data_IF_733594524473
#
_entry.id   IF_733594524473
#
_cell.length_a   1.000
_cell.length_b   1.000
_cell.length_c   1.000
_cell.angle_alpha   90.00
_cell.angle_beta   90.00
_cell.angle_gamma   90.00
#
_symmetry.space_group_name_H-M   'P 1'
#
loop_
_entity.id
_entity.type
_entity.pdbx_description
1 polymer ?
#
# COMPACT_ATOMS: atom_id res chain seq x y z
N UNK A 1 24.21 -8.25 17.63
CA UNK A 1 23.44 -6.63 17.45
C UNK A 1 23.98 -5.84 15.75
N UNK A 2 23.57 -6.31 14.83
CA UNK A 2 23.82 -5.26 13.30
C UNK A 2 22.12 -5.01 13.07
N UNK A 3 22.05 -3.14 13.50
CA UNK A 3 20.86 -2.84 12.90
C UNK A 3 21.90 -2.11 11.85
N UNK A 4 21.83 -2.78 10.75
CA UNK A 4 22.24 -1.47 9.61
C UNK A 4 20.74 -0.63 8.96
N UNK A 5 20.69 1.05 10.05
CA UNK A 5 19.93 1.55 9.41
C UNK A 5 19.96 1.69 8.25
N UNK A 6 19.18 0.96 7.08
CA UNK A 6 19.39 1.44 5.66
C UNK A 6 19.35 3.26 5.21
N UNK A 7 20.04 4.01 5.14
CA UNK A 7 19.82 5.29 5.10
C UNK A 7 18.93 5.12 3.83
N UNK A 8 17.69 5.01 4.22
CA UNK A 8 16.26 5.57 2.76
C UNK A 8 16.63 7.00 2.43
N UNK A 9 16.57 6.62 1.18
CA UNK A 9 17.12 8.44 0.40
C UNK A 9 15.17 8.65 0.00
N UNK A 10 14.96 10.20 0.81
CA UNK A 10 13.91 10.45 0.71
C UNK A 10 13.88 11.57 -0.42
N UNK A 11 14.79 12.01 -0.95
CA UNK A 11 15.27 13.15 -1.58
C UNK A 11 14.02 13.24 -2.69
N UNK A 12 13.34 11.63 -3.45
CA UNK A 12 12.79 11.44 -4.00
C UNK A 12 11.22 12.23 -3.55
N UNK A 13 10.89 12.18 -2.24
CA UNK A 13 9.82 12.82 -1.69
C UNK A 13 9.38 14.40 -2.43
N UNK A 14 8.04 14.85 -2.47
CA UNK A 14 8.05 16.06 -2.43
C UNK A 14 7.96 16.61 -1.03
N UNK A 15 8.40 18.38 -1.10
CA UNK A 15 8.50 18.71 0.15
C UNK A 15 7.16 18.64 0.90
N UNK A 16 6.10 18.81 0.25
CA UNK A 16 5.17 18.60 0.69
C UNK A 16 4.00 17.43 1.15
N UNK A 17 5.06 16.61 0.89
CA UNK A 17 4.64 14.89 1.00
C UNK A 17 3.48 15.09 2.77
N UNK A 18 4.19 15.48 3.64
CA UNK A 18 3.14 15.33 4.93
C UNK A 18 2.03 15.88 4.89
N UNK A 19 1.67 16.31 4.15
CA UNK A 19 0.25 17.72 4.30
C UNK A 19 -0.59 16.67 2.87
N UNK A 20 -0.29 16.02 2.33
CA UNK A 20 -1.10 15.05 0.86
C UNK A 20 -1.79 14.47 2.07
N UNK A 21 -3.29 14.14 1.56
CA UNK A 21 -4.15 13.31 1.55
C UNK A 21 -5.26 13.03 0.56
N UNK A 22 -5.98 12.00 1.25
CA UNK A 22 -7.03 11.65 0.60
C UNK A 22 -6.42 11.05 -1.30
N UNK A 23 -7.50 11.57 -2.46
CA UNK A 23 -7.05 11.73 -3.75
C UNK A 23 -5.85 11.74 -3.68
N UNK A 24 -4.80 13.03 -3.27
CA UNK A 24 -3.52 13.61 -3.42
C UNK A 24 -2.72 12.41 -3.04
N UNK A 25 -2.99 11.64 -2.18
CA UNK A 25 -1.78 10.78 -1.37
C UNK A 25 -2.21 9.52 -2.33
N UNK A 26 -3.28 9.43 -2.54
CA UNK A 26 -3.38 8.10 -3.30
C UNK A 26 -3.07 8.21 -4.73
N UNK A 27 -2.70 9.42 -5.39
CA UNK A 27 -2.17 10.04 -6.76
C UNK A 27 -0.83 9.71 -6.80
N UNK A 28 -0.16 10.13 -5.17
CA UNK A 28 1.45 10.25 -5.26
C UNK A 28 1.90 8.72 -4.87
N UNK A 29 1.00 7.63 -4.28
CA UNK A 29 1.22 6.46 -4.05
C UNK A 29 1.26 5.71 -5.36
N UNK A 30 0.26 6.02 -6.13
CA UNK A 30 -0.22 5.51 -7.40
C UNK A 30 1.17 5.57 -8.40
N UNK A 31 1.63 6.71 -8.14
CA UNK A 31 2.81 7.77 -9.41
C UNK A 31 4.40 6.65 -8.59
N UNK A 32 4.23 6.52 -7.47
CA UNK A 32 5.67 6.10 -6.85
C UNK A 32 5.64 4.40 -6.81
N UNK A 33 4.80 3.72 -6.66
CA UNK A 33 4.62 2.11 -6.47
C UNK A 33 3.70 1.64 -6.94
N UNK A 34 3.12 2.57 -7.60
CA UNK A 34 1.60 1.33 -8.41
C UNK A 34 0.01 1.54 -8.12
N UNK A 35 -0.96 1.11 -9.32
CA UNK A 35 -1.74 0.82 -8.47
C UNK A 35 -2.27 0.08 -7.73
N UNK A 36 -2.05 -1.40 -7.43
CA UNK A 36 -1.92 -1.93 -6.38
C UNK A 36 -1.86 -1.81 -4.88
N UNK A 37 -0.43 -0.50 -4.63
CA UNK A 37 -0.76 -0.22 -3.44
C UNK A 37 -1.61 1.20 -3.29
N UNK A 38 -1.93 1.52 -4.07
CA UNK A 38 -3.02 2.58 -3.66
C UNK A 38 -4.27 2.50 -3.55
N UNK A 39 -4.29 1.27 -4.57
CA UNK A 39 -6.04 1.02 -4.09
C UNK A 39 -5.92 0.00 -2.64
N UNK A 40 -4.41 -0.60 -2.42
CA UNK A 40 -4.79 -1.07 -1.35
C UNK A 40 -4.84 -0.22 -0.17
N UNK A 41 -4.44 1.02 -0.25
CA UNK A 41 -4.24 1.84 0.52
C UNK A 41 -5.74 2.95 0.68
N UNK A 42 -6.35 2.94 -0.25
CA UNK A 42 -7.97 3.08 -0.48
C UNK A 42 -8.92 2.34 0.74
N UNK A 43 -8.70 0.84 0.42
CA UNK A 43 -9.68 0.06 1.06
C UNK A 43 -9.05 -0.11 2.33
N UNK A 44 -8.23 0.48 3.25
CA UNK A 44 -7.72 0.43 4.67
C UNK A 44 -7.84 2.10 4.57
N UNK A 45 -8.13 2.85 3.72
CA UNK A 45 -8.50 4.23 4.67
C UNK A 45 -7.31 4.81 4.83
N UNK A 46 -5.98 4.37 4.39
CA UNK A 46 -4.62 4.59 4.60
C UNK A 46 -4.68 6.14 3.56
N UNK A 47 -4.79 7.09 4.17
CA UNK A 47 -5.13 8.45 3.42
C UNK A 47 -4.11 9.41 3.29
N UNK A 48 -2.97 9.13 4.26
CA UNK A 48 -1.91 9.99 4.54
C UNK A 48 -0.74 9.63 5.35
N UNK A 49 0.20 10.21 5.02
CA UNK A 49 1.65 9.69 5.69
C UNK A 49 1.32 9.52 7.43
N UNK A 50 0.42 9.88 7.96
CA UNK A 50 0.27 9.84 9.30
C UNK A 50 -0.48 8.28 9.47
N UNK A 51 -1.60 8.06 9.20
CA UNK A 51 -2.30 6.88 8.78
C UNK A 51 -1.19 5.97 8.48
N UNK A 52 -0.09 6.06 7.37
CA UNK A 52 0.71 5.08 6.95
C UNK A 52 1.49 4.74 7.95
N UNK A 53 2.34 5.23 8.74
CA UNK A 53 3.37 5.24 9.84
C UNK A 53 2.47 5.03 11.08
N UNK A 54 1.41 4.90 11.41
CA UNK A 54 0.55 4.04 12.36
C UNK A 54 0.61 2.81 11.95
N UNK A 55 0.67 2.34 10.54
CA UNK A 55 0.49 0.91 10.27
C UNK A 55 1.45 0.11 10.23
N UNK A 56 1.78 -1.07 10.77
CA UNK A 56 3.29 -1.72 10.84
C UNK A 56 2.92 -2.67 9.72
N UNK A 57 1.85 -3.35 9.48
CA UNK A 57 2.28 -4.00 8.14
C UNK A 57 0.47 -3.75 7.02
N UNK A 58 0.37 -3.54 6.03
CA UNK A 58 -0.10 -2.59 5.15
C UNK A 58 -1.09 -4.27 4.51
N UNK A 59 0.02 -5.11 4.36
CA UNK A 59 -0.73 -6.59 3.64
C UNK A 59 -1.49 -7.13 4.73
N UNK A 60 -1.56 -7.16 5.89
CA UNK A 60 -2.01 -7.59 6.94
C UNK A 60 -3.42 -8.02 7.23
N UNK A 61 -3.84 -7.11 6.09
CA UNK A 61 -5.66 -7.40 6.04
C UNK A 61 -5.96 -8.41 5.12
N UNK A 62 -5.08 -9.36 4.23
CA UNK A 62 -5.18 -9.45 3.08
C UNK A 62 -5.51 -10.98 3.40
N UNK A 63 -5.57 -11.51 4.66
CA UNK A 63 -6.77 -12.60 4.87
C UNK A 63 -7.89 -12.44 5.21
N UNK A 64 -8.43 -11.25 5.39
CA UNK A 64 -9.89 -10.77 5.88
C UNK A 64 -11.03 -10.87 4.76
N UNK A 65 -11.97 -12.05 5.17
CA UNK A 65 -12.75 -11.61 4.68
C UNK A 65 -13.84 -10.78 4.18
N UNK A 66 -13.29 -9.85 2.63
CA UNK A 66 -14.25 -8.60 2.68
C UNK A 66 -14.67 -8.49 1.01
N UNK A 67 -15.73 -8.41 0.21
CA UNK A 67 -16.18 -7.89 -0.98
C UNK A 67 -14.88 -7.47 -1.71
N UNK A 68 -14.34 -5.86 -0.87
CA UNK A 68 -13.22 -4.65 -1.93
C UNK A 68 -12.05 -5.78 -2.22
N UNK A 69 -11.98 -6.51 -0.89
CA UNK A 69 -10.31 -7.31 -0.91
C UNK A 69 -10.28 -8.15 -1.68
N UNK A 70 -11.35 -9.18 -2.07
CA UNK A 70 -11.79 -10.53 -3.15
C UNK A 70 -11.79 -9.57 -4.44
N UNK A 71 -12.44 -8.22 -5.15
CA UNK A 71 -12.41 -7.48 -6.26
C UNK A 71 -10.80 -6.99 -6.39
N UNK A 72 -10.19 -6.61 -5.18
CA UNK A 72 -8.68 -6.25 -5.13
C UNK A 72 -7.64 -7.47 -6.04
N UNK A 73 -8.17 -8.19 -5.06
CA UNK A 73 -7.33 -10.21 -5.77
C UNK A 73 -7.86 -9.95 -6.84
N UNK A 74 -9.22 -10.36 -7.55
CA UNK A 74 -9.43 -9.94 -9.06
C UNK A 74 -8.39 -9.14 -9.97
N UNK A 75 -8.43 -7.89 -9.39
CA UNK A 75 -7.84 -6.88 -10.23
C UNK A 75 -6.15 -6.98 -10.27
N UNK A 76 -5.76 -6.92 -9.39
CA UNK A 76 -4.65 -6.88 -9.06
C UNK A 76 -3.11 -8.05 -8.57
N UNK A 77 -4.09 -9.54 -8.95
CA UNK A 77 -3.23 -10.83 -8.54
C UNK A 77 -3.50 -11.47 -9.53
N UNK A 78 -2.71 -12.97 -9.18
CA UNK A 78 -3.28 -14.41 -9.53
C UNK A 78 -3.82 -15.13 -8.37
N UNK A 79 -5.39 -15.76 -8.42
CA UNK A 79 -5.45 -16.51 -7.84
C UNK A 79 -5.02 -18.02 -7.76
N UNK A 80 -4.56 -18.80 -6.65
CA UNK A 80 -3.83 -20.01 -7.43
C UNK A 80 -5.26 -21.16 -6.76
N UNK A 81 -5.43 -22.35 -7.58
CA UNK A 81 -6.22 -23.30 -6.86
C UNK A 81 -6.43 -23.85 -5.44
N UNK A 82 -5.40 -23.30 -4.57
CA UNK A 82 -5.37 -23.64 -3.03
C UNK A 82 -6.02 -22.21 -2.61
N UNK A 83 -6.77 -20.98 -3.29
CA UNK A 83 -7.19 -20.06 -1.84
C UNK A 83 -5.83 -19.29 -2.30
N UNK A 84 -4.49 -19.33 -1.96
CA UNK A 84 -3.61 -18.19 -2.29
C UNK A 84 -3.92 -17.31 -3.42
N UNK A 85 -3.13 -16.36 -3.32
CA UNK A 85 -3.01 -15.61 -4.09
C UNK A 85 -1.15 -14.70 -4.35
N UNK A 86 -0.90 -13.89 -5.17
CA UNK A 86 0.40 -13.30 -5.38
C UNK A 86 0.01 -12.12 -6.01
N UNK A 87 0.08 -10.89 -5.84
CA UNK A 87 0.37 -9.58 -5.98
C UNK A 87 1.21 -9.94 -7.70
N UNK A 88 0.51 -9.31 -8.30
CA UNK A 88 1.34 -8.85 -9.69
C UNK A 88 2.40 -7.29 -9.45
N UNK A 89 3.68 -7.70 -9.75
CA UNK A 89 4.56 -7.10 -9.91
C UNK A 89 3.86 -5.63 -10.71
#
# INVERSE_FOLDING_TARGET
>A
MFQTEALIDTSILPSDIMSLRDVKFFDFVRKETGDAAADLFEIQSINCVKSLLMNADVYCIMNLKSNALHDFKNKHGFMLDDDTFIIKP
#
